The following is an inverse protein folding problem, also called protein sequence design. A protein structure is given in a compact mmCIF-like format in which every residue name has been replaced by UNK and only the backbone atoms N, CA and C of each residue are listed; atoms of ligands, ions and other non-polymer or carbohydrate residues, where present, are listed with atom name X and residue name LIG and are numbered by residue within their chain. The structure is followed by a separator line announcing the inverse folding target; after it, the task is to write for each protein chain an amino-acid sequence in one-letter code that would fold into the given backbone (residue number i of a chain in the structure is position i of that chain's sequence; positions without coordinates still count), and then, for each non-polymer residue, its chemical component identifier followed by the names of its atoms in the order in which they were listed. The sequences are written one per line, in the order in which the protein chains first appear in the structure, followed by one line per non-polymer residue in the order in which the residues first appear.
data_IF_566467219083
#
_entry.id   IF_566467219083
#
_cell.length_a   1.000
_cell.length_b   1.000
_cell.length_c   1.000
_cell.angle_alpha   90.00
_cell.angle_beta   90.00
_cell.angle_gamma   90.00
#
_symmetry.space_group_name_H-M   'P 1'
#
loop_
_entity.id
_entity.type
_entity.pdbx_description
1 polymer ?
#
# COMPACT_ATOMS: atom_id res chain seq x y z
N UNK A 1 2.88 -18.85 15.32
CA UNK A 1 3.07 -17.77 14.29
C UNK A 1 1.97 -18.29 13.28
N UNK A 2 0.95 -16.99 12.80
CA UNK A 2 0.01 -17.36 11.87
C UNK A 2 0.94 -17.48 10.46
N UNK A 3 0.22 -18.27 9.57
CA UNK A 3 0.85 -18.83 8.22
C UNK A 3 1.47 -17.06 7.65
N UNK A 4 1.80 -17.70 6.24
CA UNK A 4 2.27 -16.31 6.02
C UNK A 4 0.74 -16.33 4.72
N UNK A 5 0.30 -16.87 4.39
CA UNK A 5 -1.17 -16.49 3.84
C UNK A 5 -1.78 -15.70 4.93
N UNK A 6 -2.06 -16.22 6.01
CA UNK A 6 -2.68 -15.30 6.97
C UNK A 6 -2.13 -13.66 6.86
N UNK A 7 -0.76 -13.55 6.98
CA UNK A 7 -0.03 -12.00 7.01
C UNK A 7 -0.22 -11.26 5.57
N UNK A 8 -0.80 -12.58 4.50
CA UNK A 8 -1.08 -11.85 3.10
C UNK A 8 -2.27 -11.00 3.15
N UNK A 9 -3.32 -11.77 3.75
CA UNK A 9 -4.52 -11.23 3.58
C UNK A 9 -5.26 -10.36 4.85
N UNK A 10 -4.50 -10.23 5.89
CA UNK A 10 -4.73 -9.63 7.48
C UNK A 10 -4.16 -7.98 6.58
N UNK A 11 -3.08 -8.28 6.16
CA UNK A 11 -1.89 -7.03 5.46
C UNK A 11 -2.43 -6.74 3.99
N UNK A 12 -3.27 -6.90 3.06
CA UNK A 12 -4.13 -6.99 1.84
C UNK A 12 -5.48 -6.17 3.01
N UNK A 13 -6.16 -6.21 4.21
CA UNK A 13 -7.55 -6.03 4.33
C UNK A 13 -7.30 -4.64 4.79
N UNK A 14 -6.09 -4.54 6.02
CA UNK A 14 -5.63 -3.37 6.29
C UNK A 14 -5.16 -2.32 5.63
N UNK A 15 -4.15 -3.09 4.32
CA UNK A 15 -3.80 -1.56 3.55
C UNK A 15 -4.87 -1.04 3.03
N UNK A 16 -6.41 -2.02 2.32
CA UNK A 16 -7.18 -1.49 1.58
C UNK A 16 -8.01 -0.70 2.32
N UNK A 17 -8.10 -0.64 3.70
CA UNK A 17 -8.71 0.13 4.86
C UNK A 17 -8.10 1.44 4.92
N UNK A 18 -6.56 1.45 4.99
CA UNK A 18 -5.67 2.74 5.17
C UNK A 18 -6.02 3.44 4.16
N UNK A 19 -5.74 2.97 3.05
CA UNK A 19 -6.17 3.07 1.88
C UNK A 19 -7.42 4.29 1.35
N UNK A 20 -8.57 3.65 1.52
CA UNK A 20 -9.74 3.76 1.76
C UNK A 20 -10.18 5.11 2.87
N UNK A 21 -9.59 5.31 3.52
CA UNK A 21 -9.81 6.38 4.57
C UNK A 21 -9.05 7.51 4.50
N UNK A 22 -7.60 7.14 3.78
CA UNK A 22 -7.07 8.24 3.05
C UNK A 22 -7.84 8.63 1.70
N UNK A 23 -8.28 8.14 0.95
CA UNK A 23 -9.02 8.43 -0.63
C UNK A 23 -10.10 8.79 -0.35
N UNK A 24 -10.94 9.20 0.66
CA UNK A 24 -11.96 9.54 0.98
C UNK A 24 -12.88 10.36 0.33
N UNK A 25 -11.80 11.81 -0.08
CA UNK A 25 -12.42 12.85 -0.38
C UNK A 25 -11.79 12.75 -2.37
N UNK A 26 -11.08 11.70 -2.82
CA UNK A 26 -10.65 11.45 -4.19
C UNK A 26 -11.83 11.02 -4.92
N UNK A 27 -12.28 11.27 -6.14
CA UNK A 27 -13.17 11.19 -7.36
C UNK A 27 -12.94 9.12 -6.95
N UNK A 28 -14.34 9.04 -7.09
CA UNK A 28 -14.76 7.83 -7.35
C UNK A 28 -13.54 6.64 -7.71
N UNK A 29 -13.28 7.18 -9.74
CA UNK A 29 -12.23 5.90 -9.90
C UNK A 29 -10.95 6.22 -9.41
N UNK A 30 -10.32 7.27 -8.72
CA UNK A 30 -9.52 7.66 -7.90
C UNK A 30 -9.09 6.77 -6.26
N UNK A 31 -10.22 6.64 -5.68
CA UNK A 31 -10.54 6.13 -4.71
C UNK A 31 -10.33 4.67 -4.91
N UNK A 32 -11.19 4.10 -5.73
CA UNK A 32 -10.92 2.61 -6.32
C UNK A 32 -9.37 2.25 -6.63
N UNK A 33 -8.53 2.92 -7.14
CA UNK A 33 -7.33 2.50 -7.67
C UNK A 33 -6.53 2.89 -6.50
N UNK A 34 -6.84 3.82 -5.48
CA UNK A 34 -5.98 3.81 -4.45
C UNK A 34 -6.47 3.16 -3.50
N UNK A 35 -7.68 2.29 -2.89
CA UNK A 35 -8.05 0.69 -2.38
C UNK A 35 -7.35 0.10 -3.43
N UNK A 36 -7.12 -0.64 -4.06
CA UNK A 36 -6.58 -1.22 -4.61
C UNK A 36 -4.20 -1.62 -5.12
N UNK A 37 -4.40 -0.26 -4.84
CA UNK A 37 -3.02 0.08 -4.48
C UNK A 37 -2.76 -0.19 -2.87
N UNK A 38 -3.35 0.09 -2.30
CA UNK A 38 -3.65 -0.18 -0.40
C UNK A 38 -3.45 -1.94 -0.20
N UNK A 39 -4.38 -2.53 -0.87
CA UNK A 39 -4.45 -3.71 -0.56
C UNK A 39 -3.02 -4.24 -1.44
N UNK A 40 -2.93 -4.50 -2.77
CA UNK A 40 -1.42 -4.61 -3.27
C UNK A 40 -0.21 -4.31 -2.13
N UNK A 41 -0.45 -3.56 -1.98
CA UNK A 41 0.92 -2.57 -0.71
C UNK A 41 0.71 -3.49 0.14
N UNK A 42 -0.30 -3.44 1.34
CA UNK A 42 -0.80 -4.44 2.03
C UNK A 42 -0.19 -5.83 2.02
N UNK A 43 -0.55 -6.15 1.24
CA UNK A 43 0.03 -7.89 0.71
C UNK A 43 1.03 -7.73 0.63
N UNK A 44 2.07 -7.04 0.19
CA UNK A 44 3.62 -6.72 0.11
C UNK A 44 4.24 -6.57 1.63
N UNK A 45 4.03 -5.69 2.15
CA UNK A 45 4.01 -5.31 3.15
C UNK A 45 3.91 -6.59 4.77
N UNK A 46 2.29 -7.00 4.30
CA UNK A 46 2.53 -7.82 5.40
C UNK A 46 3.15 -8.98 5.24
N UNK A 47 4.14 -9.64 4.56
CA UNK A 47 5.12 -10.63 4.17
C UNK A 47 6.17 -9.98 4.05
N UNK A 48 6.63 -8.80 4.09
CA UNK A 48 7.82 -8.43 4.03
C UNK A 48 9.40 -9.28 5.16
N UNK A 49 8.24 -8.42 6.80
CA UNK A 49 8.92 -9.25 7.00
C UNK A 49 9.56 -10.68 7.26
N UNK A 50 8.55 -11.87 6.56
CA UNK A 50 8.75 -13.01 6.30
C UNK A 50 10.26 -13.22 5.71
N UNK A 51 10.50 -12.27 4.42
CA UNK A 51 11.40 -12.14 3.44
C UNK A 51 12.49 -11.90 3.65
N UNK A 52 12.38 -10.71 4.73
CA UNK A 52 13.89 -10.16 4.65
C UNK A 52 14.22 -11.30 5.90
N UNK A 53 13.69 -11.67 6.75
CA UNK A 53 14.34 -12.81 8.24
C UNK A 53 13.10 -14.12 8.23
N UNK A 54 13.53 -14.77 7.11
CA UNK A 54 12.66 -16.30 7.31
C UNK A 54 13.20 -16.84 8.76
N UNK A 55 12.05 -17.14 9.33
CA UNK A 55 11.81 -18.06 10.64
C UNK A 55 12.79 -19.24 10.34
N UNK A 56 13.72 -19.18 11.32
CA UNK A 56 14.53 -20.68 11.20
C UNK A 56 14.78 -21.16 12.10
N UNK A 57 13.74 -21.04 13.98
CA UNK A 57 13.65 -21.62 14.27
C UNK A 57 12.63 -21.16 14.95
N UNK A 58 11.70 -21.65 16.48
CA UNK A 58 10.44 -21.05 16.82
C UNK A 58 10.77 -19.97 18.17
N UNK A 59 12.13 -19.57 18.30
CA UNK A 59 12.83 -18.68 18.79
C UNK A 59 13.21 -17.28 18.11
N UNK A 60 13.11 -17.65 16.53
CA UNK A 60 13.43 -16.43 16.05
C UNK A 60 12.43 -14.96 15.84
N UNK A 61 13.29 -14.08 16.77
CA UNK A 61 11.97 -13.13 16.67
C UNK A 61 13.74 -12.25 16.47
N UNK A 62 14.27 -12.03 15.32
CA UNK A 62 15.24 -10.80 15.12
C UNK A 62 14.62 -9.61 14.62
N UNK A 63 15.49 -9.06 13.84
CA UNK A 63 14.96 -7.62 13.66
C UNK A 63 13.61 -7.16 13.19
N UNK A 64 13.26 -7.95 11.78
CA UNK A 64 12.12 -7.03 11.27
C UNK A 64 11.01 -8.14 11.88
N UNK A 65 10.84 -8.90 12.78
CA UNK A 65 10.04 -8.95 13.85
C UNK A 65 10.01 -8.17 15.33
N UNK A 66 10.70 -6.98 15.07
CA UNK A 66 11.39 -6.44 16.44
C UNK A 66 10.48 -5.40 17.23
N UNK A 67 9.56 -4.94 18.47
CA UNK A 67 8.67 -3.93 18.32
C UNK A 67 9.65 -2.75 18.10
N UNK A 68 10.96 -2.22 18.11
CA UNK A 68 11.54 -1.81 17.41
C UNK A 68 11.56 -1.03 16.30
N UNK A 69 11.40 -2.24 15.35
CA UNK A 69 11.46 -2.26 14.08
C UNK A 69 9.75 -1.58 13.40
N UNK A 70 8.80 -2.20 14.28
CA UNK A 70 7.22 -1.66 14.09
C UNK A 70 7.49 0.09 14.53
N UNK A 71 8.22 0.28 15.96
CA UNK A 71 8.14 1.92 15.91
C UNK A 71 9.04 2.57 15.25
N UNK A 72 9.93 1.85 14.24
CA UNK A 72 10.88 2.67 13.05
C UNK A 72 9.90 2.94 12.28
N UNK A 73 8.76 1.91 11.88
CA UNK A 73 8.02 1.92 10.56
C UNK A 73 7.16 3.03 11.03
N UNK A 74 6.27 3.21 12.45
CA UNK A 74 5.20 4.01 12.69
C UNK A 74 5.92 5.63 12.67
N UNK A 75 7.15 5.53 13.08
CA UNK A 75 8.31 6.96 13.04
C UNK A 75 7.93 7.18 11.81
N UNK A 76 8.41 6.29 10.43
CA UNK A 76 8.69 6.88 9.23
C UNK A 76 7.27 6.73 8.37
N UNK A 77 6.02 6.51 8.99
CA UNK A 77 5.00 6.57 8.59
C UNK A 77 4.55 8.08 7.87
N UNK A 78 5.06 8.78 8.73
CA UNK A 78 4.49 10.37 8.36
C UNK A 78 5.65 10.47 6.97
N UNK A 79 6.68 10.38 6.77
CA UNK A 79 7.47 10.29 5.03
C UNK A 79 6.74 9.69 4.40
N UNK A 80 6.35 8.64 4.56
CA UNK A 80 5.87 7.78 3.87
C UNK A 80 3.99 8.43 3.42
N UNK A 81 3.61 8.99 3.99
CA UNK A 81 2.09 9.79 3.96
C UNK A 81 2.62 10.84 3.02
N UNK A 82 3.86 12.07 3.05
CA UNK A 82 4.63 12.83 2.98
C UNK A 82 4.60 11.94 1.16
N UNK A 83 5.04 10.93 0.77
CA UNK A 83 5.46 10.17 -0.62
C UNK A 83 3.89 10.07 -1.01
N UNK A 84 3.08 9.78 -0.83
CA UNK A 84 2.08 9.04 -0.84
C UNK A 84 0.95 10.78 -1.36
N UNK A 85 1.62 11.71 -0.86
CA UNK A 85 0.89 12.94 -1.43
C UNK A 85 1.30 13.35 -2.54
N UNK A 86 2.88 13.19 -2.45
CA UNK A 86 3.65 13.34 -3.82
C UNK A 86 3.09 12.58 -5.52
N UNK A 87 2.85 11.35 -4.65
CA UNK A 87 2.33 10.70 -5.48
C UNK A 87 0.59 11.15 -5.93
N UNK A 88 0.05 11.57 -5.25
CA UNK A 88 -1.56 12.20 -5.65
C UNK A 88 -1.16 13.53 -6.30
N UNK A 89 -0.53 14.26 -6.14
CA UNK A 89 0.22 15.38 -6.98
C UNK A 89 0.43 15.27 -8.32
N UNK A 90 1.68 14.29 -8.18
CA UNK A 90 1.61 14.03 -9.59
C UNK A 90 0.99 13.20 -10.24
N UNK A 91 -0.41 12.55 -10.33
CA UNK A 91 -1.11 12.25 -10.83
C UNK A 91 -2.30 13.19 -10.87
N UNK A 92 -2.37 14.74 -10.13
CA UNK A 92 -3.26 15.38 -10.27
C UNK A 92 -2.40 15.77 -11.51
N UNK A 93 -0.92 16.32 -11.46
CA UNK A 93 0.06 17.03 -13.11
C UNK A 93 -1.01 16.22 -13.92
N UNK A 94 -0.82 15.10 -14.36
CA UNK A 94 -1.29 13.91 -15.40
C UNK A 94 -3.27 14.70 -16.35
N UNK A 95 -3.60 14.88 -15.15
CA UNK A 95 -4.96 15.90 -15.11
C UNK A 95 -5.10 17.07 -16.19
N UNK A 96 -4.71 17.27 -15.67
CA UNK A 96 -4.27 19.19 -16.37
C UNK A 96 -3.35 19.24 -17.71
N UNK A 97 -4.97 19.72 -18.87
CA UNK A 97 -4.14 19.87 -20.08
C UNK A 97 -3.40 20.57 -20.21
N UNK A 98 -2.31 20.73 -21.11
CA UNK A 98 -1.96 22.14 -21.52
C UNK A 98 -2.57 23.11 -22.14
N UNK A 99 -1.81 24.40 -21.38
CA UNK A 99 -3.08 25.56 -21.94
C UNK A 99 -1.84 26.71 -22.60
N UNK A 100 -2.01 27.22 -23.23
CA UNK A 100 -1.46 28.47 -24.47
C UNK A 100 -2.05 29.47 -24.29
N UNK A 101 -1.36 30.55 -24.33
CA UNK A 101 -1.53 31.84 -23.92
C UNK A 101 -1.88 32.22 -25.01
N UNK A 102 -3.17 32.89 -25.33
CA UNK A 102 -3.15 33.30 -27.10
C UNK A 102 -2.58 34.66 -27.38
N UNK A 103 -1.79 34.77 -28.03
CA UNK A 103 -0.94 36.14 -28.27
C UNK A 103 -1.88 37.61 -28.65
N UNK A 104 -2.66 37.23 -28.98
CA UNK A 104 -4.06 38.30 -29.38
C UNK A 104 -5.06 38.77 -28.39
N UNK A 105 -4.78 37.79 -27.61
CA UNK A 105 -6.59 38.17 -26.77
C UNK A 105 -5.87 37.95 -25.10
N UNK A 106 -4.75 37.55 -24.90
CA UNK A 106 -4.55 37.32 -23.79
C UNK A 106 -4.92 36.48 -22.85
N UNK A 107 -5.63 35.13 -23.48
CA UNK A 107 -6.79 34.24 -22.98
C UNK A 107 -5.67 32.85 -22.80
N UNK A 108 -6.05 31.98 -21.87
CA UNK A 108 -5.51 30.75 -21.58
C UNK A 108 -6.52 29.61 -22.42
N UNK A 109 -5.78 29.11 -23.91
CA UNK A 109 -6.96 28.48 -24.39
C UNK A 109 -6.26 26.83 -23.59
N UNK A 110 -7.28 26.06 -23.93
CA UNK A 110 -6.47 24.61 -23.79
C UNK A 110 -6.31 23.76 -25.23
N UNK A 111 -5.12 23.47 -24.73
CA UNK A 111 -4.82 22.43 -26.05
C UNK A 111 -5.10 21.33 -26.07
N UNK A 112 -5.65 20.97 -27.62
CA UNK A 112 -6.42 19.22 -27.76
C UNK A 112 -4.93 18.70 -27.49
N UNK A 113 -4.69 17.59 -26.69
CA UNK A 113 -3.83 16.65 -26.57
C UNK A 113 -3.60 15.63 -27.74
N UNK A 114 -2.89 15.49 -28.56
CA UNK A 114 -2.89 14.50 -29.46
C UNK A 114 -2.77 12.89 -28.91
N UNK A 115 -4.06 11.99 -29.43
CA UNK A 115 -4.12 10.70 -28.79
C UNK A 115 -3.42 9.98 -27.72
N UNK A 116 -2.23 10.20 -27.96
CA UNK A 116 -0.62 8.82 -27.58
C UNK A 116 -0.59 10.12 -26.28
N UNK A 117 -0.75 11.38 -26.27
CA UNK A 117 -0.22 12.00 -25.40
C UNK A 117 -1.40 11.93 -23.89
N UNK A 118 -2.59 11.73 -24.71
CA UNK A 118 -3.77 11.46 -23.27
C UNK A 118 -4.09 10.09 -23.24
N UNK A 119 -3.48 8.77 -23.76
CA UNK A 119 -3.46 7.65 -23.56
C UNK A 119 -1.78 7.32 -22.36
N UNK A 120 -1.14 8.63 -23.00
CA UNK A 120 0.00 8.15 -21.73
C UNK A 120 -0.05 9.17 -20.66
N UNK A 121 -0.53 10.08 -20.70
CA UNK A 121 -1.24 10.77 -19.19
C UNK A 121 -2.39 9.99 -18.34
N UNK A 122 -3.79 9.53 -19.21
CA UNK A 122 -3.94 8.63 -18.53
C UNK A 122 -3.40 7.43 -17.50
N UNK A 123 -2.23 6.75 -18.08
CA UNK A 123 -1.33 5.60 -17.68
C UNK A 123 -0.66 6.18 -16.38
N UNK A 124 -0.18 7.37 -16.63
CA UNK A 124 0.67 8.11 -15.69
C UNK A 124 -0.15 8.04 -14.25
N UNK A 125 -1.14 8.85 -14.47
CA UNK A 125 -2.40 9.43 -13.38
C UNK A 125 -2.75 7.80 -12.83
N UNK A 126 -3.06 6.90 -13.70
CA UNK A 126 -3.13 5.61 -12.86
C UNK A 126 -1.71 5.25 -11.99
N UNK A 127 -1.03 4.96 -12.89
CA UNK A 127 0.03 4.62 -12.14
C UNK A 127 0.32 5.76 -10.66
N UNK A 128 0.40 6.58 -10.91
CA UNK A 128 0.49 7.61 -9.58
C UNK A 128 -0.55 7.13 -8.47
N UNK A 129 -1.59 7.31 -8.87
CA UNK A 129 -2.81 6.90 -7.91
C UNK A 129 -2.85 5.51 -7.11
N UNK A 130 -2.58 4.71 -8.15
CA UNK A 130 -1.81 3.27 -7.24
C UNK A 130 -0.46 2.90 -6.71
N UNK A 131 0.26 3.82 -6.68
CA UNK A 131 1.32 3.65 -6.26
C UNK A 131 1.05 4.52 -4.76
N UNK A 132 0.49 5.67 -5.07
CA UNK A 132 -0.33 6.77 -3.63
C UNK A 132 -0.70 5.21 -2.65
N UNK A 133 -1.18 4.89 -2.56
CA UNK A 133 -2.49 3.58 -1.99
C UNK A 133 -1.26 2.65 -2.20
N UNK A 134 -0.43 2.16 -2.60
CA UNK A 134 0.29 1.17 -2.46
C UNK A 134 1.48 1.15 -1.03
N UNK A 135 2.12 2.56 -1.34
CA UNK A 135 2.53 3.23 -0.05
C UNK A 135 2.16 3.23 1.42
N UNK A 136 0.91 3.40 1.26
CA UNK A 136 0.01 3.61 2.87
C UNK A 136 -0.16 1.82 2.55
N UNK A 137 -0.31 1.17 1.57
CA UNK A 137 -0.90 -0.30 1.91
C UNK A 137 0.60 -0.77 2.17
N UNK A 138 1.82 -0.46 2.08
CA UNK A 138 3.13 -1.22 2.82
C UNK A 138 3.08 -1.42 3.96
N UNK A 139 2.86 -0.09 4.70
CA UNK A 139 2.69 0.47 6.54
C UNK A 139 2.29 -0.73 7.04
N UNK A 140 0.72 -0.34 6.68
CA UNK A 140 -0.28 -0.84 6.87
C UNK A 140 -0.15 -2.42 7.34
N UNK A 141 0.43 -3.01 6.68
CA UNK A 141 0.64 -4.42 5.97
C UNK A 141 1.71 -4.62 7.07
N UNK A 142 3.10 -4.57 6.65
CA UNK A 142 3.84 -4.79 8.06
C UNK A 142 3.78 -4.15 9.23
N UNK A 143 2.72 -3.34 9.75
CA UNK A 143 1.93 -3.11 11.01
C UNK A 143 1.09 -4.31 11.09
N UNK A 144 0.52 -4.41 10.50
CA UNK A 144 -0.43 -5.65 10.72
C UNK A 144 0.17 -7.14 11.07
N UNK A 145 1.51 -7.21 10.42
CA UNK A 145 2.04 -8.44 10.29
C UNK A 145 2.69 -9.25 11.89
N UNK A 146 3.29 -7.48 11.95
CA UNK A 146 4.01 -7.38 13.65
C UNK A 146 2.90 -7.74 14.86
N UNK A 147 1.78 -6.86 14.78
CA UNK A 147 0.52 -7.10 15.73
C UNK A 147 0.26 -8.52 15.60
N UNK A 148 0.23 -9.47 14.50
CA UNK A 148 -0.11 -10.77 14.58
C UNK A 148 0.57 -11.35 14.99
N UNK A 149 1.76 -11.23 15.04
CA UNK A 149 3.04 -11.87 15.60
C UNK A 149 3.12 -12.10 17.20
N UNK A 150 2.73 -10.64 17.67
CA UNK A 150 3.18 -10.33 19.13
C UNK A 150 1.76 -10.98 19.81
N UNK A 151 0.59 -11.25 19.25
CA UNK A 151 -0.73 -11.51 19.87
C UNK A 151 -0.70 -12.84 19.51
N UNK A 152 0.44 -13.44 18.90
CA UNK A 152 0.48 -15.32 18.27
C UNK A 152 1.01 -15.87 20.07
N UNK A 153 0.15 -16.51 20.97
CA UNK A 153 1.02 -17.52 22.15
C UNK A 153 2.33 -18.21 21.27
N UNK A 154 3.56 -17.98 22.07
CA UNK A 154 4.74 -18.84 21.78
C UNK A 154 4.01 -20.51 21.58
N UNK A 155 4.27 -20.79 20.48
CA UNK A 155 3.64 -22.10 20.42
C UNK A 155 4.35 -22.73 19.14
N UNK A 156 5.21 -23.89 19.33
CA UNK A 156 5.46 -24.63 18.39
C UNK A 156 4.31 -25.62 18.26
N UNK A 157 3.56 -26.26 17.25
CA UNK A 157 2.82 -27.08 16.58
C UNK A 157 3.58 -27.96 16.90
N UNK A 158 3.90 -28.38 18.03
CA UNK A 158 4.39 -29.88 17.98
C UNK A 158 3.80 -30.89 17.78
N UNK A 159 2.21 -30.45 17.79
CA UNK A 159 1.15 -31.73 17.91
C UNK A 159 -0.38 -31.12 17.17
N UNK A 160 -0.26 -30.58 16.00
CA UNK A 160 -1.84 -30.09 15.54
C UNK A 160 -1.37 -31.53 13.81
N UNK A 161 -1.25 -32.68 14.31
CA UNK A 161 -1.74 -33.68 13.85
C UNK A 161 -3.03 -33.81 13.19
N UNK A 162 -3.72 -33.04 11.78
CA UNK A 162 -4.89 -33.14 11.82
C UNK A 162 -5.14 -34.48 11.37
N UNK A 163 -5.34 -35.47 12.23
CA UNK A 163 -6.38 -36.51 12.01
C UNK A 163 -7.94 -35.62 12.27
N UNK A 164 -8.10 -35.19 11.10
CA UNK A 164 -9.84 -34.34 11.62
C UNK A 164 -10.82 -35.88 11.47
N UNK A 165 -10.88 -36.13 12.78
CA UNK A 165 -12.08 -36.57 12.88
C UNK A 165 -13.25 -35.87 12.67
N UNK A 166 -13.70 -36.00 11.02
CA UNK A 166 -15.22 -36.22 11.01
C UNK A 166 -16.38 -36.99 12.49
N UNK A 167 -16.45 -35.87 13.18
CA UNK A 167 -18.03 -36.61 14.08
C UNK A 167 -18.99 -35.63 13.51
#
# INVERSE_FOLDING_TARGET
MPGRETHKYVGATAGLALAAAQAQQESKPHFLIEMMGGALGGMVGGIAPDWLEPAVCSWHRGICHSAAAGGALVYAQQALANWASICRQNAAKCRVLPQVEDIHTGEWLPIPPIPLQQVWSEICEFIWTLLAGFLNGLTAGYVSHLLLDAATPRGIPIWTGRTALKI
#
